data_IF_305984984015
#
_entry.id   IF_305984984015
#
_cell.length_a   1.000
_cell.length_b   1.000
_cell.length_c   1.000
_cell.angle_alpha   90.00
_cell.angle_beta   90.00
_cell.angle_gamma   90.00
#
_symmetry.space_group_name_H-M   'P 1'
#
loop_
_entity.id
_entity.type
_entity.pdbx_description
1 polymer ?
#
# COMPACT_ATOMS: atom_id res chain seq x y z
N UNK A 1 -10.66 -21.94 -29.82
CA UNK A 1 -9.65 -22.31 -29.48
C UNK A 1 -9.26 -21.94 -27.75
N UNK A 2 -9.60 -23.20 -27.71
CA UNK A 2 -9.20 -23.69 -26.31
C UNK A 2 -7.64 -23.16 -25.72
N UNK A 3 -6.70 -22.24 -25.18
CA UNK A 3 -5.71 -22.05 -24.34
C UNK A 3 -5.02 -20.88 -25.09
N UNK A 4 -5.57 -19.88 -26.10
CA UNK A 4 -4.70 -18.54 -26.01
C UNK A 4 -5.36 -17.62 -24.78
N UNK A 5 -4.06 -16.69 -24.91
CA UNK A 5 -4.84 -15.46 -24.00
C UNK A 5 -5.95 -14.57 -24.12
N UNK A 6 -7.05 -15.55 -24.12
CA UNK A 6 -7.94 -15.01 -24.20
C UNK A 6 -9.17 -14.85 -22.81
N UNK A 7 -9.66 -13.90 -22.80
CA UNK A 7 -10.97 -13.58 -21.13
C UNK A 7 -12.02 -13.74 -21.81
N UNK A 8 -13.02 -14.47 -21.65
CA UNK A 8 -14.67 -14.49 -22.11
C UNK A 8 -15.27 -13.75 -21.81
N UNK A 9 -15.07 -13.07 -20.78
CA UNK A 9 -15.88 -11.53 -20.37
C UNK A 9 -15.07 -10.62 -19.63
N UNK A 10 -15.11 -9.37 -19.81
CA UNK A 10 -14.91 -7.85 -19.03
C UNK A 10 -16.44 -7.57 -18.76
N UNK A 11 -16.18 -7.59 -17.57
CA UNK A 11 -16.74 -6.24 -16.70
C UNK A 11 -16.47 -5.25 -16.39
N UNK A 12 -16.29 -3.76 -16.62
CA UNK A 12 -16.23 -3.00 -16.43
C UNK A 12 -16.40 -1.78 -15.48
N UNK A 13 -16.19 -1.85 -14.30
CA UNK A 13 -16.82 -1.51 -13.33
C UNK A 13 -17.02 -0.39 -13.50
N UNK A 14 -18.26 0.79 -12.64
CA UNK A 14 -18.03 2.02 -12.84
C UNK A 14 -19.12 2.62 -11.71
N UNK A 15 -19.00 3.70 -10.64
CA UNK A 15 -20.23 4.52 -10.24
C UNK A 15 -21.65 4.20 -11.15
N UNK A 16 -22.93 4.40 -10.37
CA UNK A 16 -24.07 5.06 -10.80
C UNK A 16 -23.81 6.00 -11.70
N UNK A 17 -24.57 6.15 -12.32
CA UNK A 17 -24.57 7.60 -13.46
C UNK A 17 -25.33 8.65 -12.03
N UNK A 18 -26.38 8.60 -12.15
CA UNK A 18 -27.39 9.34 -11.28
C UNK A 18 -26.72 9.37 -9.52
N UNK A 19 -25.56 8.90 -9.45
CA UNK A 19 -25.55 9.16 -7.98
C UNK A 19 -26.25 8.29 -6.80
N UNK A 20 -26.09 8.39 -5.81
CA UNK A 20 -26.99 8.04 -4.31
C UNK A 20 -27.87 9.29 -3.71
N UNK A 21 -28.59 9.10 -3.20
CA UNK A 21 -29.29 9.88 -2.19
C UNK A 21 -28.76 10.13 -1.06
N UNK A 22 -28.09 11.25 0.30
CA UNK A 22 -28.12 11.69 1.12
C UNK A 22 -28.82 10.88 2.28
N UNK A 23 -27.98 9.62 2.81
CA UNK A 23 -28.99 8.88 4.07
C UNK A 23 -29.43 7.52 3.33
N UNK A 24 -29.18 7.80 1.79
CA UNK A 24 -29.60 6.38 1.45
C UNK A 24 -28.35 5.71 0.52
N UNK A 25 -27.48 4.86 1.57
CA UNK A 25 -26.64 4.05 0.62
C UNK A 25 -26.64 3.11 0.61
N UNK A 26 -26.94 1.87 -0.73
CA UNK A 26 -27.46 0.52 -0.77
C UNK A 26 -26.63 0.21 -1.82
N UNK A 27 -26.45 -1.49 -1.19
CA UNK A 27 -25.23 -2.58 -1.94
C UNK A 27 -26.42 -2.90 -3.29
N UNK A 28 -26.27 -2.68 -4.51
CA UNK A 28 -26.43 -3.18 -5.88
C UNK A 28 -25.22 -2.99 -6.80
N UNK A 29 -25.58 -4.06 -7.55
CA UNK A 29 -24.74 -4.09 -9.17
C UNK A 29 -25.59 -4.35 -9.93
N UNK A 30 -25.19 -3.51 -11.44
CA UNK A 30 -26.70 -3.33 -12.54
C UNK A 30 -26.03 -3.33 -13.65
N UNK A 31 -26.09 -4.23 -14.58
CA UNK A 31 -25.46 -4.22 -15.90
C UNK A 31 -26.54 -3.33 -16.53
N UNK A 32 -25.32 -1.33 -16.63
CA UNK A 32 -25.76 -0.31 -17.08
C UNK A 32 -25.04 -0.10 -18.59
N UNK A 33 -25.86 1.08 -19.53
CA UNK A 33 -25.08 1.83 -20.21
C UNK A 33 -23.47 2.24 -19.73
N UNK A 34 -22.67 2.22 -20.52
CA UNK A 34 -21.48 2.77 -19.83
C UNK A 34 -21.37 4.19 -19.77
N UNK A 35 -20.88 4.49 -18.57
CA UNK A 35 -20.86 6.69 -18.40
C UNK A 35 -19.79 6.92 -19.06
N UNK A 36 -18.71 6.08 -19.19
CA UNK A 36 -17.59 6.74 -20.37
C UNK A 36 -17.13 5.69 -20.80
N UNK A 37 -16.51 6.03 -22.66
CA UNK A 37 -16.05 5.09 -23.03
C UNK A 37 -15.11 4.19 -22.40
N UNK A 38 -15.15 2.85 -22.39
CA UNK A 38 -14.22 1.78 -22.23
C UNK A 38 -13.14 1.95 -22.84
N UNK A 39 -11.82 1.82 -22.10
CA UNK A 39 -10.69 1.35 -23.49
C UNK A 39 -10.43 0.69 -24.23
N UNK A 40 -11.51 -0.18 -23.84
CA UNK A 40 -11.53 -1.23 -25.11
C UNK A 40 -12.12 -0.59 -26.30
N UNK A 41 -11.30 -1.10 -27.73
CA UNK A 41 -11.63 -1.10 -28.60
C UNK A 41 -11.59 -2.74 -29.57
N UNK A 42 -12.50 -2.91 -30.21
CA UNK A 42 -12.70 -3.80 -31.10
C UNK A 42 -11.97 -3.75 -32.44
N UNK A 43 -11.15 -5.01 -32.78
CA UNK A 43 -10.00 -5.09 -33.94
C UNK A 43 -11.56 -5.78 -34.91
N UNK A 44 -10.28 -5.68 -36.05
CA UNK A 44 -11.07 -6.22 -37.07
C UNK A 44 -11.69 -7.56 -37.20
N UNK A 45 -11.56 -8.51 -36.13
CA UNK A 45 -11.77 -10.34 -35.96
C UNK A 45 -13.16 -10.01 -35.29
N UNK A 46 -13.46 -8.99 -34.88
CA UNK A 46 -14.73 -8.46 -33.78
C UNK A 46 -14.25 -8.70 -32.32
N UNK A 47 -12.72 -9.01 -32.01
CA UNK A 47 -12.23 -9.27 -30.44
C UNK A 47 -12.08 -7.77 -30.25
N UNK A 48 -12.38 -7.86 -28.50
CA UNK A 48 -11.55 -6.48 -27.68
C UNK A 48 -10.28 -6.83 -27.93
N UNK A 49 -9.39 -5.40 -27.70
CA UNK A 49 -8.37 -5.28 -27.75
C UNK A 49 -8.00 -3.75 -26.31
N UNK A 50 -7.44 -4.44 -25.24
CA UNK A 50 -6.95 -2.93 -24.13
C UNK A 50 -5.79 -3.37 -23.80
N UNK A 51 -5.25 -2.87 -22.70
CA UNK A 51 -4.45 -2.60 -22.12
C UNK A 51 -3.67 -4.19 -21.62
N UNK A 52 -4.72 -4.65 -21.19
CA UNK A 52 -4.49 -6.15 -20.58
C UNK A 52 -2.89 -6.39 -20.31
N UNK A 53 -2.50 -5.60 -18.65
CA UNK A 53 -1.62 -5.40 -18.37
C UNK A 53 0.03 -5.32 -19.60
N UNK A 54 -0.05 -5.03 -20.06
CA UNK A 54 0.98 -4.66 -21.78
C UNK A 54 1.21 -5.90 -22.41
N UNK A 55 0.27 -7.01 -22.43
CA UNK A 55 0.17 -8.18 -23.06
C UNK A 55 -0.77 -7.63 -24.85
N UNK A 56 -0.02 -7.52 -25.77
CA UNK A 56 -0.96 -6.75 -26.99
C UNK A 56 -1.46 -8.14 -27.33
N UNK A 57 -1.51 -9.34 -27.08
CA UNK A 57 -1.95 -10.43 -27.88
C UNK A 57 -3.43 -11.16 -26.81
N UNK A 58 -3.99 -10.34 -25.94
CA UNK A 58 -4.51 -10.36 -24.80
C UNK A 58 -5.68 -10.41 -25.26
N UNK A 59 -6.75 -10.96 -25.92
CA UNK A 59 -8.67 -10.54 -26.52
C UNK A 59 -9.56 -10.79 -24.91
N UNK A 60 -10.68 -10.07 -25.75
CA UNK A 60 -11.90 -10.73 -24.92
C UNK A 60 -12.68 -10.62 -26.36
N UNK A 61 -13.94 -11.22 -26.03
CA UNK A 61 -15.17 -11.29 -26.95
C UNK A 61 -16.17 -10.21 -26.05
N UNK A 62 -16.62 -9.88 -25.24
CA UNK A 62 -17.80 -8.77 -24.38
C UNK A 62 -17.13 -8.37 -23.30
N UNK A 63 -17.22 -6.97 -23.54
CA UNK A 63 -17.19 -5.84 -22.66
C UNK A 63 -18.27 -5.56 -22.08
N UNK A 64 -18.66 -5.73 -21.18
CA UNK A 64 -19.97 -5.44 -20.38
C UNK A 64 -20.03 -4.19 -19.46
N UNK A 65 -20.27 -3.27 -19.21
CA UNK A 65 -20.21 -2.14 -17.96
C UNK A 65 -21.33 -2.42 -16.60
N UNK A 66 -20.46 -2.31 -15.20
CA UNK A 66 -21.29 -2.67 -14.40
C UNK A 66 -21.48 -1.33 -13.49
N UNK A 67 -23.10 -1.03 -13.28
CA UNK A 67 -22.60 0.33 -12.12
C UNK A 67 -22.79 -0.78 -11.03
N UNK A 68 -21.70 -0.25 -10.05
CA UNK A 68 -21.92 -0.75 -8.63
C UNK A 68 -21.71 0.00 -7.67
N UNK A 69 -21.80 -0.52 -6.57
CA UNK A 69 -22.16 0.73 -5.27
C UNK A 69 -22.35 -0.60 -4.18
N UNK A 70 -21.21 -1.13 -3.25
CA UNK A 70 -21.47 -1.98 -2.22
C UNK A 70 -19.73 -2.64 -2.18
N UNK A 71 -19.81 -3.77 -1.28
CA UNK A 71 -18.59 -4.27 -0.87
C UNK A 71 -18.61 -5.29 -1.61
N UNK A 72 -17.13 -5.52 -1.97
CA UNK A 72 -16.62 -6.89 -3.07
C UNK A 72 -17.24 -8.06 -3.26
N UNK A 73 -17.82 -8.78 -1.98
CA UNK A 73 -18.84 -9.77 -2.36
C UNK A 73 -20.04 -9.67 -3.01
N UNK A 74 -20.83 -8.49 -3.11
CA UNK A 74 -22.02 -8.48 -4.24
C UNK A 74 -21.68 -8.80 -5.37
N UNK A 75 -20.44 -9.20 -6.20
CA UNK A 75 -20.42 -9.73 -6.97
C UNK A 75 -20.35 -11.12 -7.20
N UNK A 76 -20.30 -11.99 -6.11
CA UNK A 76 -20.40 -13.59 -5.93
C UNK A 76 -21.70 -13.76 -6.57
N UNK A 77 -23.04 -13.71 -6.31
CA UNK A 77 -23.92 -14.17 -7.06
C UNK A 77 -24.28 -13.89 -8.28
N UNK A 78 -23.86 -12.34 -8.94
CA UNK A 78 -23.53 -12.19 -10.63
C UNK A 78 -22.38 -13.19 -11.11
N UNK A 79 -21.05 -13.56 -10.76
CA UNK A 79 -20.11 -14.25 -11.39
C UNK A 79 -20.60 -15.70 -11.31
N UNK A 80 -21.16 -16.35 -10.10
CA UNK A 80 -21.39 -17.63 -9.82
C UNK A 80 -23.23 -18.03 -10.72
N UNK A 81 -23.82 -16.96 -10.74
CA UNK A 81 -25.37 -17.61 -11.53
C UNK A 81 -25.29 -16.85 -12.90
N UNK A 82 -24.84 -15.31 -12.73
CA UNK A 82 -25.40 -14.89 -13.33
C UNK A 82 -24.58 -14.29 -15.43
N UNK A 83 -23.51 -15.48 -15.33
CA UNK A 83 -22.45 -15.66 -16.51
C UNK A 83 -22.12 -16.47 -16.65
N UNK A 84 -21.88 -17.59 -17.69
CA UNK A 84 -21.86 -18.89 -18.15
C UNK A 84 -20.13 -18.95 -18.59
N UNK A 85 -19.38 -17.66 -18.46
CA UNK A 85 -17.78 -17.30 -18.73
C UNK A 85 -17.07 -17.99 -17.98
N UNK A 86 -15.96 -18.45 -18.87
CA UNK A 86 -14.97 -19.33 -17.82
C UNK A 86 -14.01 -18.59 -17.28
N UNK A 87 -13.59 -17.25 -18.07
CA UNK A 87 -12.51 -16.29 -17.54
C UNK A 87 -13.49 -14.93 -17.23
N UNK A 88 -13.59 -14.21 -16.16
CA UNK A 88 -14.00 -13.35 -16.14
C UNK A 88 -13.00 -12.17 -15.77
N UNK A 89 -13.08 -11.15 -15.81
CA UNK A 89 -11.70 -10.03 -16.03
C UNK A 89 -13.37 -8.76 -14.65
N UNK A 90 -12.62 -8.33 -13.90
CA UNK A 90 -13.17 -7.08 -13.47
C UNK A 90 -12.39 -6.15 -13.42
N UNK A 91 -12.39 -5.13 -14.38
CA UNK A 91 -11.88 -3.92 -14.63
C UNK A 91 -12.22 -3.08 -13.34
N UNK A 92 -11.73 -2.03 -13.05
CA UNK A 92 -11.82 -0.83 -11.96
C UNK A 92 -12.54 -1.41 -10.99
N UNK A 93 -11.74 -2.67 -10.62
CA UNK A 93 -11.83 -3.24 -8.99
C UNK A 93 -12.01 -2.27 -8.15
N UNK A 94 -11.01 -0.64 -8.09
CA UNK A 94 -11.32 -0.04 -6.88
C UNK A 94 -12.70 0.62 -6.61
N UNK A 95 -13.70 0.46 -7.31
CA UNK A 95 -15.30 0.64 -6.98
C UNK A 95 -16.04 -0.27 -6.28
N UNK A 96 -14.98 -1.07 -5.90
CA UNK A 96 -15.75 -2.79 -4.32
C UNK A 96 -15.28 -1.69 -3.75
N UNK A 97 -15.55 -1.30 -2.58
CA UNK A 97 -15.47 -1.37 -1.25
C UNK A 97 -14.68 -3.11 -0.52
N UNK A 98 -14.31 -2.89 0.43
CA UNK A 98 -13.87 -4.35 1.39
C UNK A 98 -15.10 -4.68 2.48
N UNK A 99 -15.68 -5.87 2.22
CA UNK A 99 -16.34 -6.50 2.80
C UNK A 99 -16.60 -6.25 4.49
N UNK A 100 -15.28 -6.54 5.16
CA UNK A 100 -15.47 -6.37 6.37
C UNK A 100 -13.90 -5.98 6.74
N UNK A 101 -13.95 -4.34 6.30
CA UNK A 101 -12.46 -3.92 6.73
C UNK A 101 -11.80 -4.26 8.11
N UNK A 102 -10.56 -4.91 8.16
CA UNK A 102 -9.77 -4.86 9.72
C UNK A 102 -10.55 -5.82 10.43
N UNK A 103 -11.58 -6.87 9.61
CA UNK A 103 -12.10 -7.94 10.34
C UNK A 103 -11.00 -9.40 9.89
N UNK A 104 -11.17 -10.48 10.29
CA UNK A 104 -10.37 -11.94 10.35
C UNK A 104 -10.32 -11.93 9.08
N UNK A 105 -11.54 -11.92 7.72
CA UNK A 105 -10.72 -12.21 6.56
C UNK A 105 -9.80 -11.20 6.01
N UNK A 106 -10.27 -9.66 6.30
CA UNK A 106 -9.29 -8.70 5.56
C UNK A 106 -8.01 -9.32 5.84
N UNK A 107 -8.07 -9.18 7.20
CA UNK A 107 -6.34 -10.01 7.81
C UNK A 107 -5.77 -11.11 7.29
N UNK A 108 -6.75 -12.21 7.10
CA UNK A 108 -6.08 -13.27 6.57
C UNK A 108 -5.32 -13.17 5.10
N UNK A 109 -6.58 -11.85 4.32
CA UNK A 109 -5.63 -11.91 3.29
C UNK A 109 -4.36 -10.90 3.17
N UNK A 110 -4.76 -9.79 4.12
CA UNK A 110 -3.30 -9.21 4.32
C UNK A 110 -2.26 -9.81 4.67
N UNK A 111 -2.03 -10.66 5.74
CA UNK A 111 -1.24 -11.61 6.41
C UNK A 111 -0.80 -12.47 5.23
N UNK A 112 -1.75 -12.85 4.56
CA UNK A 112 -0.73 -14.24 3.17
C UNK A 112 -0.27 -13.10 2.41
N UNK A 113 -0.35 -11.90 2.26
CA UNK A 113 0.77 -10.87 1.56
C UNK A 113 2.07 -10.53 1.81
N UNK A 114 3.20 -12.07 2.39
CA UNK A 114 4.61 -11.84 2.73
C UNK A 114 5.59 -11.53 1.28
N UNK A 115 6.54 -10.19 1.47
CA UNK A 115 7.13 -9.85 0.42
C UNK A 115 8.10 -10.89 0.20
N UNK A 116 8.54 -10.89 -1.09
CA UNK A 116 9.07 -11.71 -1.61
C UNK A 116 10.86 -12.21 -0.84
N UNK A 117 11.06 -13.72 -0.48
CA UNK A 117 12.60 -13.81 0.86
C UNK A 117 13.39 -13.06 -0.28
N UNK A 118 13.97 -12.75 -1.55
CA UNK A 118 15.00 -12.23 -1.78
C UNK A 118 15.01 -10.08 -1.50
N UNK A 119 14.03 -9.93 -1.54
CA UNK A 119 13.27 -8.43 -0.97
C UNK A 119 13.79 -8.48 0.84
N UNK A 120 13.32 -8.89 1.51
CA UNK A 120 13.09 -9.32 2.87
C UNK A 120 14.76 -9.45 3.44
N UNK A 121 15.94 -10.28 2.15
CA UNK A 121 16.57 -10.82 3.22
C UNK A 121 17.82 -9.80 2.79
N UNK A 122 17.60 -8.79 1.26
CA UNK A 122 18.45 -7.97 0.99
C UNK A 122 18.45 -6.75 1.91
N UNK A 123 16.83 -6.29 2.46
CA UNK A 123 16.51 -5.07 3.32
C UNK A 123 16.89 -6.00 4.75
N UNK A 124 17.14 -6.85 5.37
CA UNK A 124 17.80 -7.78 6.41
C UNK A 124 19.01 -7.29 6.63
N UNK A 125 20.27 -7.32 5.80
CA UNK A 125 21.32 -7.22 5.65
C UNK A 125 21.77 -5.70 5.58
N UNK A 126 20.71 -4.53 4.63
CA UNK A 126 20.71 -3.82 4.89
C UNK A 126 20.40 -2.84 6.50
N UNK A 127 19.34 -3.42 7.64
CA UNK A 127 18.94 -3.02 8.73
C UNK A 127 20.61 -3.09 9.38
N UNK A 128 21.14 -4.90 9.17
CA UNK A 128 22.28 -5.18 10.29
C UNK A 128 23.53 -4.29 9.82
N UNK A 129 23.86 -3.81 8.53
CA UNK A 129 25.12 -2.88 8.48
C UNK A 129 24.45 -1.15 8.60
N UNK A 130 23.57 -0.80 8.19
CA UNK A 130 23.34 0.44 8.18
C UNK A 130 22.77 0.84 9.73
N UNK A 131 21.89 -0.18 10.03
CA UNK A 131 20.99 0.45 11.22
C UNK A 131 20.91 -0.74 12.72
N UNK A 132 21.99 -1.19 12.63
CA UNK A 132 22.51 -2.28 13.64
C UNK A 132 21.38 -2.74 14.12
N UNK A 133 20.58 -3.01 13.35
CA UNK A 133 19.33 -4.21 13.64
C UNK A 133 18.83 -5.56 12.94
N UNK A 134 18.47 -6.45 13.47
CA UNK A 134 18.40 -7.67 13.62
C UNK A 134 17.18 -7.79 14.44
N UNK A 135 16.64 -9.10 13.57
CA UNK A 135 15.61 -10.01 14.49
C UNK A 135 15.78 -10.04 15.80
N UNK A 136 16.42 -10.95 16.21
CA UNK A 136 16.81 -11.41 17.15
C UNK A 136 17.18 -10.20 18.34
N UNK A 137 18.14 -8.88 18.31
CA UNK A 137 17.93 -8.11 19.01
C UNK A 137 16.70 -7.14 18.87
N UNK A 138 16.05 -7.13 17.73
CA UNK A 138 14.71 -6.10 17.69
C UNK A 138 13.20 -6.60 18.07
N UNK A 139 13.89 -7.98 18.60
CA UNK A 139 12.08 -9.38 18.70
C UNK A 139 11.62 -8.93 17.94
N UNK A 140 11.59 -8.83 16.81
CA UNK A 140 10.69 -8.66 15.13
C UNK A 140 11.02 -10.65 14.97
N UNK A 141 10.36 -11.60 15.99
CA UNK A 141 10.25 -12.88 15.39
C UNK A 141 9.11 -12.82 14.32
N UNK A 142 9.68 -13.90 13.21
CA UNK A 142 9.62 -13.88 11.98
C UNK A 142 9.07 -15.81 11.90
N UNK A 143 7.64 -15.69 11.30
CA UNK A 143 7.51 -17.07 10.44
C UNK A 143 7.03 -17.36 9.28
N UNK A 144 7.44 -18.05 8.72
CA UNK A 144 7.80 -18.10 7.11
C UNK A 144 6.29 -18.16 6.47
N UNK A 145 5.38 -19.80 7.91
CA UNK A 145 4.14 -19.76 7.40
C UNK A 145 3.28 -18.87 8.23
N UNK A 146 3.01 -17.87 7.38
CA UNK A 146 2.15 -16.68 8.01
C UNK A 146 1.06 -16.65 8.69
N UNK A 147 -0.03 -18.24 8.40
CA UNK A 147 -0.67 -18.80 9.27
C UNK A 147 -0.19 -18.91 10.68
N UNK A 148 0.94 -19.64 10.77
CA UNK A 148 1.60 -19.82 12.37
C UNK A 148 2.16 -18.56 12.72
N UNK A 149 2.04 -17.12 12.03
CA UNK A 149 3.27 -15.84 12.45
C UNK A 149 1.44 -15.78 13.21
N UNK A 150 1.66 -15.61 14.65
CA UNK A 150 0.85 -15.04 15.95
C UNK A 150 2.05 -14.55 17.13
N UNK A 151 1.72 -12.92 16.81
CA UNK A 151 2.71 -12.37 18.22
C UNK A 151 1.85 -11.62 19.16
N UNK A 152 2.27 -11.69 20.08
CA UNK A 152 1.52 -10.80 21.30
C UNK A 152 1.68 -9.02 20.65
N UNK A 153 0.95 -8.68 20.57
CA UNK A 153 1.09 -7.00 20.34
C UNK A 153 1.98 -6.78 21.34
N UNK A 154 2.81 -5.53 21.18
CA UNK A 154 4.03 -4.96 22.08
C UNK A 154 4.97 -5.65 22.27
N UNK A 155 5.13 -6.83 21.75
CA UNK A 155 6.14 -7.59 22.37
C UNK A 155 7.47 -7.57 21.23
N UNK A 156 7.47 -6.71 20.00
CA UNK A 156 8.11 -6.59 19.22
C UNK A 156 8.79 -4.94 19.70
N UNK A 157 10.34 -4.88 19.85
CA UNK A 157 11.01 -3.69 20.29
C UNK A 157 11.19 -2.87 18.91
N UNK A 158 11.69 -3.48 18.22
CA UNK A 158 12.65 -2.94 16.95
C UNK A 158 13.86 -2.44 17.04
N UNK A 159 14.15 -1.92 15.89
CA UNK A 159 15.86 -2.13 15.69
C UNK A 159 16.16 -0.20 16.19
N UNK A 160 17.36 0.32 16.37
CA UNK A 160 17.69 1.14 17.17
C UNK A 160 18.10 2.44 16.27
N UNK A 161 16.78 2.52 15.63
CA UNK A 161 16.32 4.01 14.80
C UNK A 161 15.06 4.25 14.46
N UNK A 162 14.87 5.58 14.17
CA UNK A 162 14.12 6.09 13.88
C UNK A 162 13.11 5.91 12.38
N UNK A 163 12.05 5.30 11.91
CA UNK A 163 11.79 5.52 10.50
C UNK A 163 10.78 6.38 10.26
N UNK A 164 10.79 6.69 9.01
CA UNK A 164 9.97 7.75 8.40
C UNK A 164 8.89 7.86 7.11
N UNK A 165 8.05 7.96 6.64
CA UNK A 165 7.75 7.62 5.44
C UNK A 165 7.36 9.29 4.89
N UNK A 166 8.11 9.82 4.24
CA UNK A 166 7.69 10.82 3.52
C UNK A 166 7.16 11.63 2.04
N UNK A 167 6.04 11.47 1.52
CA UNK A 167 5.02 11.60 0.39
C UNK A 167 5.21 12.88 -0.14
N UNK A 168 6.22 13.09 -0.86
CA UNK A 168 6.02 14.62 -1.37
C UNK A 168 5.23 14.76 -2.92
N UNK A 169 6.32 14.43 -4.26
CA UNK A 169 5.42 14.64 -5.42
C UNK A 169 4.09 15.40 -5.40
N UNK A 170 2.98 14.46 -6.07
CA UNK A 170 1.54 14.52 -6.28
C UNK A 170 0.98 15.08 -4.85
N UNK A 171 1.65 14.97 -3.36
CA UNK A 171 0.89 14.92 -2.31
C UNK A 171 1.25 16.80 -1.94
N UNK A 172 2.27 16.75 -2.53
CA UNK A 172 2.55 18.31 -2.48
C UNK A 172 1.79 19.27 -3.21
N UNK A 173 0.73 18.99 -4.35
CA UNK A 173 -0.22 19.69 -4.86
C UNK A 173 -1.80 19.85 -4.17
N UNK A 174 -1.66 17.97 -3.84
CA UNK A 174 -3.11 17.99 -3.62
C UNK A 174 -3.53 17.48 -1.86
N UNK A 175 -2.22 17.71 -1.37
CA UNK A 175 -2.09 17.56 0.18
C UNK A 175 -1.21 18.25 0.42
N UNK A 176 -1.19 19.75 0.51
CA UNK A 176 -0.19 20.79 1.16
C UNK A 176 -0.81 21.20 2.17
N UNK A 177 -1.57 20.53 2.86
CA UNK A 177 -2.37 21.47 4.09
C UNK A 177 -2.02 20.40 5.40
N UNK A 178 -1.93 18.99 4.98
CA UNK A 178 -1.66 17.69 5.48
C UNK A 178 -0.39 17.03 5.62
N UNK A 179 0.54 17.89 4.63
CA UNK A 179 1.74 17.24 4.86
C UNK A 179 2.75 18.54 5.23
N UNK A 180 4.09 17.71 5.88
CA UNK A 180 5.13 18.81 6.31
C UNK A 180 5.73 19.48 4.88
N UNK A 181 6.19 20.94 5.80
CA UNK A 181 8.07 21.29 4.82
C UNK A 181 9.11 20.05 5.35
N UNK A 182 9.98 19.61 4.39
CA UNK A 182 11.53 19.59 4.82
C UNK A 182 11.78 19.68 6.00
N UNK A 183 12.00 21.25 6.48
CA UNK A 183 12.36 21.59 7.63
C UNK A 183 11.37 21.09 9.00
N UNK A 184 10.19 21.63 8.69
CA UNK A 184 9.23 21.08 9.63
C UNK A 184 8.87 19.02 10.09
N UNK A 185 9.45 18.52 8.67
CA UNK A 185 9.75 17.30 9.29
C UNK A 185 10.70 16.96 10.16
N UNK A 186 11.93 18.00 9.34
CA UNK A 186 13.56 17.53 9.99
C UNK A 186 13.51 18.05 11.62
N UNK A 187 12.97 18.52 11.79
CA UNK A 187 12.50 19.18 13.12
C UNK A 187 11.81 18.54 14.30
N UNK A 188 10.51 17.43 13.40
CA UNK A 188 9.88 16.49 14.11
C UNK A 188 10.79 15.69 14.62
N UNK A 189 11.60 15.08 13.52
CA UNK A 189 12.62 13.78 13.57
C UNK A 189 13.12 13.80 14.42
N UNK A 190 14.28 15.19 14.56
CA UNK A 190 15.12 15.70 15.36
C UNK A 190 14.39 15.44 17.09
N UNK A 191 13.74 15.79 17.32
CA UNK A 191 12.18 15.86 18.67
C UNK A 191 12.32 14.36 19.02
N UNK A 192 11.49 13.50 18.27
CA UNK A 192 11.32 12.37 17.76
C UNK A 192 12.49 11.76 18.32
N UNK A 193 13.83 12.02 17.78
CA UNK A 193 14.94 11.14 18.12
C UNK A 193 15.98 11.17 19.76
N UNK A 194 15.80 12.74 19.91
CA UNK A 194 16.01 13.05 21.60
C UNK A 194 15.14 12.35 22.28
N UNK A 195 13.79 12.40 22.36
CA UNK A 195 12.98 11.71 23.12
C UNK A 195 13.21 10.40 23.54
N UNK A 196 13.19 9.40 22.11
CA UNK A 196 13.51 8.26 22.29
C UNK A 196 14.64 7.59 22.46
N UNK A 197 15.98 8.47 21.99
CA UNK A 197 16.89 8.47 22.29
C UNK A 197 18.01 7.48 21.15
N UNK A 198 17.08 7.50 19.73
CA UNK A 198 17.40 6.73 18.71
C UNK A 198 18.72 7.64 17.94
N UNK A 199 19.61 6.95 17.65
CA UNK A 199 20.80 7.92 17.38
C UNK A 199 20.62 7.58 15.65
N UNK A 200 19.92 7.15 14.97
CA UNK A 200 19.57 6.86 13.27
C UNK A 200 18.12 7.29 13.02
N UNK A 201 18.07 7.95 11.70
CA UNK A 201 16.88 7.92 11.18
C UNK A 201 16.64 7.59 9.87
N UNK A 202 15.70 6.34 9.37
CA UNK A 202 15.72 5.60 8.23
C UNK A 202 14.67 6.62 7.42
N UNK A 203 14.95 7.27 6.12
CA UNK A 203 13.76 7.44 5.16
C UNK A 203 13.35 7.10 4.10
N UNK A 204 12.42 6.40 4.21
CA UNK A 204 11.68 6.57 2.52
C UNK A 204 10.95 7.37 2.19
N UNK A 205 11.11 8.00 1.03
CA UNK A 205 10.75 9.06 0.68
C UNK A 205 10.92 8.96 -1.25
N UNK A 206 9.79 9.62 -1.96
CA UNK A 206 9.68 9.24 -3.36
C UNK A 206 10.04 11.12 -3.90
N UNK A 207 11.10 11.73 -2.78
CA UNK A 207 11.93 13.08 -2.72
C UNK A 207 12.49 13.03 -3.82
N UNK A 208 12.75 14.36 -4.98
CA UNK A 208 13.81 14.53 -5.92
C UNK A 208 15.33 14.62 -5.34
N UNK A 209 16.43 14.51 -5.53
CA UNK A 209 17.85 14.33 -5.78
C UNK A 209 18.01 15.69 -5.29
N UNK A 210 16.97 16.51 -4.98
CA UNK A 210 17.75 18.15 -4.44
C UNK A 210 16.87 17.90 -2.90
N UNK A 211 16.06 17.87 -2.52
CA UNK A 211 15.25 17.68 -1.59
C UNK A 211 15.94 16.85 -0.62
N UNK A 212 16.09 15.42 -1.21
CA UNK A 212 16.95 14.92 -0.56
C UNK A 212 18.50 14.99 0.25
N UNK A 213 19.11 15.56 -0.52
CA UNK A 213 20.45 16.68 -0.19
C UNK A 213 19.93 17.50 0.73
N UNK A 214 18.49 18.45 0.58
CA UNK A 214 18.40 19.33 1.92
C UNK A 214 18.10 18.18 2.92
N UNK A 215 17.32 17.58 2.71
CA UNK A 215 16.67 16.46 4.09
C UNK A 215 17.84 15.92 4.73
N UNK A 216 19.35 15.65 3.38
CA UNK A 216 20.97 15.27 4.41
C UNK A 216 21.38 16.08 4.92
N UNK A 217 21.52 17.73 4.42
CA UNK A 217 21.49 18.92 5.21
C UNK A 217 21.19 18.99 6.77
N UNK A 218 19.65 18.97 6.49
CA UNK A 218 18.98 19.15 7.67
C UNK A 218 19.12 18.19 8.99
N UNK A 219 18.92 16.84 8.54
CA UNK A 219 19.15 15.21 9.34
C UNK A 219 20.54 14.41 9.32
N UNK A 220 21.84 14.99 9.45
CA UNK A 220 22.77 14.33 9.08
C UNK A 220 22.84 12.73 9.60
N UNK A 221 21.90 12.49 10.98
CA UNK A 221 21.84 11.27 10.96
C UNK A 221 21.28 9.98 10.05
N UNK A 222 20.68 10.82 9.06
CA UNK A 222 19.77 10.43 7.78
C UNK A 222 20.40 9.31 7.23
N UNK A 223 19.64 7.92 7.16
CA UNK A 223 20.06 6.63 6.35
C UNK A 223 18.87 6.87 5.35
N UNK A 224 19.04 6.41 3.88
CA UNK A 224 18.11 6.64 3.40
C UNK A 224 18.86 5.09 2.02
N UNK A 225 17.90 4.53 1.39
CA UNK A 225 18.31 3.36 0.56
C UNK A 225 18.32 3.97 -0.49
N UNK A 226 19.15 4.06 -0.99
CA UNK A 226 19.48 4.98 -2.76
C UNK A 226 20.12 3.25 -3.81
N UNK A 227 19.24 3.50 -4.10
CA UNK A 227 19.54 1.93 -5.20
C UNK A 227 20.25 2.35 -6.17
N UNK A 228 21.26 1.43 -6.75
CA UNK A 228 22.65 1.66 -7.50
C UNK A 228 21.18 0.70 -8.97
N UNK A 229 21.83 1.22 -9.99
CA UNK A 229 21.17 0.84 -11.62
C UNK A 229 20.86 -0.96 -11.35
N UNK A 230 21.88 -1.50 -11.08
CA UNK A 230 22.18 -2.98 -10.73
C UNK A 230 20.72 -3.71 -9.61
N UNK A 231 20.74 -2.97 -9.13
CA UNK A 231 19.75 -2.91 -8.09
C UNK A 231 18.10 -2.74 -8.39
N UNK A 232 18.13 -1.86 -8.90
CA UNK A 232 17.13 -1.04 -9.67
C UNK A 232 16.58 -1.67 -10.90
N UNK A 233 17.65 -2.36 -11.55
CA UNK A 233 17.31 -3.60 -12.44
C UNK A 233 16.56 -4.57 -11.83
N UNK A 234 17.09 -5.45 -10.95
CA UNK A 234 16.97 -6.71 -10.08
C UNK A 234 15.56 -6.18 -9.47
N UNK A 235 15.06 -5.28 -8.76
CA UNK A 235 14.47 -5.79 -8.18
C UNK A 235 13.11 -4.19 -8.54
N UNK A 236 13.32 -3.80 -9.81
CA UNK A 236 12.17 -2.72 -10.33
C UNK A 236 11.58 -2.11 -8.97
N UNK A 237 10.97 -1.06 -9.84
CA UNK A 237 10.37 -0.17 -8.59
C UNK A 237 9.82 -0.44 -7.56
N UNK A 238 8.73 -1.46 -7.56
CA UNK A 238 8.14 -1.94 -6.73
C UNK A 238 8.97 -2.71 -5.41
N UNK A 239 10.27 -3.68 -5.95
CA UNK A 239 10.79 -3.73 -4.61
C UNK A 239 11.43 -3.33 -4.07
N UNK A 240 12.39 -1.79 -4.56
CA UNK A 240 12.70 -0.95 -4.12
C UNK A 240 11.38 -0.22 -2.77
N UNK A 241 10.51 -0.48 -3.18
CA UNK A 241 9.30 0.47 -2.19
C UNK A 241 9.31 -0.71 -1.53
N UNK A 242 9.20 -2.07 -1.84
CA UNK A 242 8.76 -3.24 -0.10
C UNK A 242 9.93 -3.09 0.56
N UNK A 243 11.36 -2.75 0.02
CA UNK A 243 12.36 -3.09 0.91
C UNK A 243 12.23 -1.61 1.48
N UNK A 244 12.09 -0.67 1.15
CA UNK A 244 11.87 0.74 1.84
C UNK A 244 10.76 0.27 3.34
N UNK A 245 9.59 -0.37 2.83
CA UNK A 245 8.46 -0.78 3.73
C UNK A 245 9.07 -1.83 4.71
N UNK A 246 9.70 -2.52 4.18
CA UNK A 246 10.33 -3.76 5.34
C UNK A 246 11.21 -3.14 6.35
N UNK A 247 12.26 -2.46 5.78
CA UNK A 247 13.22 -1.52 6.86
C UNK A 247 12.11 -0.27 7.85
N UNK A 248 11.42 0.56 7.32
CA UNK A 248 10.36 1.32 8.36
C UNK A 248 9.71 0.42 9.41
N UNK A 249 9.03 -1.16 8.71
CA UNK A 249 8.44 -1.53 9.80
C UNK A 249 9.33 -2.00 10.44
N UNK A 250 10.67 -2.57 10.39
CA UNK A 250 11.15 -2.75 11.72
C UNK A 250 12.48 -1.90 12.90
N UNK A 251 11.40 -0.61 12.61
CA UNK A 251 12.31 0.29 13.29
C UNK A 251 11.66 0.45 14.32
N UNK A 252 12.18 0.89 15.93
CA UNK A 252 11.39 1.04 17.01
C UNK A 252 10.45 1.92 17.14
N UNK A 253 10.40 2.92 16.07
CA UNK A 253 9.17 4.16 16.32
C UNK A 253 9.14 4.56 14.70
N UNK A 254 7.79 4.46 14.31
CA UNK A 254 7.18 4.51 12.74
C UNK A 254 6.36 6.00 12.54
N UNK A 255 7.12 6.88 11.45
CA UNK A 255 6.19 8.21 11.54
C UNK A 255 6.04 8.22 9.87
N UNK A 256 4.58 8.06 9.53
CA UNK A 256 4.08 8.27 8.05
C UNK A 256 3.89 9.43 8.11
N UNK A 257 3.19 9.53 6.25
CA UNK A 257 2.41 10.72 5.65
C UNK A 257 0.66 10.75 5.77
N UNK A 258 0.35 11.86 5.99
CA UNK A 258 -1.18 12.02 5.64
C UNK A 258 -1.57 11.13 4.94
N UNK A 259 -2.79 10.37 4.97
CA UNK A 259 -3.56 9.51 3.98
C UNK A 259 -2.82 8.76 2.76
N UNK A 260 -1.56 8.28 3.18
CA UNK A 260 -0.32 7.53 2.37
C UNK A 260 -0.91 6.03 2.28
N UNK A 261 -1.59 5.71 1.20
CA UNK A 261 -1.01 4.21 1.37
C UNK A 261 -0.29 3.39 1.20
N UNK A 262 0.93 4.03 0.67
CA UNK A 262 2.59 3.23 1.26
C UNK A 262 2.48 3.33 2.81
N UNK A 263 1.90 4.55 3.42
CA UNK A 263 2.08 4.08 5.02
C UNK A 263 1.17 3.65 5.98
N UNK A 264 0.07 3.24 5.18
CA UNK A 264 -1.01 2.16 5.88
C UNK A 264 -0.48 0.68 5.20
N UNK A 265 0.27 0.30 4.55
CA UNK A 265 1.12 -0.36 4.38
C UNK A 265 1.99 -0.90 5.12
N UNK A 266 2.97 -0.26 5.84
CA UNK A 266 3.76 -0.07 6.99
C UNK A 266 3.12 0.01 8.09
N UNK A 267 2.08 0.45 8.39
CA UNK A 267 1.20 0.51 9.64
C UNK A 267 0.42 -1.26 9.91
N UNK A 268 0.23 -1.61 8.51
CA UNK A 268 -0.27 -3.11 8.24
C UNK A 268 1.16 -4.24 8.73
N UNK A 269 2.06 -3.76 8.60
CA UNK A 269 3.83 -5.07 8.52
C UNK A 269 3.56 -4.65 10.10
N UNK A 270 3.63 -3.44 10.61
CA UNK A 270 4.13 -3.09 12.15
C UNK A 270 2.91 -4.01 12.76
N UNK A 271 1.71 -4.30 12.30
CA UNK A 271 0.37 -4.56 13.50
C UNK A 271 0.76 -6.00 13.40
N UNK A 272 1.30 -6.89 11.95
CA UNK A 272 1.53 -7.90 11.91
C UNK A 272 2.88 -8.59 12.62
N UNK A 273 3.49 -7.38 12.81
CA UNK A 273 4.82 -8.07 13.45
C UNK A 273 4.99 -8.12 15.15
N UNK A 274 3.34 -7.52 15.46
CA UNK A 274 3.61 -7.00 17.06
C UNK A 274 3.49 -5.84 17.66
N UNK A 275 4.49 -4.61 16.80
CA UNK A 275 4.45 -3.54 17.70
C UNK A 275 3.67 -2.90 18.52
N UNK A 276 3.86 -2.22 19.35
CA UNK A 276 2.94 -1.36 19.95
C UNK A 276 1.85 -0.30 19.73
N UNK A 277 1.24 -0.33 19.18
CA UNK A 277 0.28 1.11 18.27
C UNK A 277 0.99 2.43 18.42
N UNK A 278 1.67 2.73 19.90
CA UNK A 278 1.94 3.84 19.90
C UNK A 278 3.30 4.06 18.93
N UNK A 279 3.94 3.15 18.63
CA UNK A 279 5.19 3.42 17.66
C UNK A 279 4.31 2.88 16.29
N UNK A 280 3.63 2.80 15.74
CA UNK A 280 3.45 2.70 14.62
C UNK A 280 1.94 3.36 14.05
N UNK A 281 1.16 3.77 14.64
CA UNK A 281 0.18 4.96 14.16
C UNK A 281 0.32 6.30 14.53
N UNK A 282 1.33 6.77 13.68
CA UNK A 282 1.66 8.23 13.91
C UNK A 282 2.01 8.57 12.67
N UNK A 283 1.27 10.03 12.05
CA UNK A 283 1.53 10.94 10.78
C UNK A 283 2.15 12.18 11.15
N UNK A 284 3.00 12.84 10.08
CA UNK A 284 3.21 14.51 10.03
C UNK A 284 1.90 15.00 10.23
N UNK A 285 1.93 16.11 10.68
CA UNK A 285 1.05 17.50 10.72
C UNK A 285 1.78 18.09 9.72
N UNK A 286 0.33 18.55 8.88
CA UNK A 286 1.30 19.88 7.70
C UNK A 286 1.54 21.06 9.07
N UNK A 287 2.67 22.17 8.28
CA UNK A 287 2.97 23.22 9.17
C UNK A 287 1.96 23.78 10.09
N UNK A 288 1.42 24.45 9.21
CA UNK A 288 -0.19 25.00 9.80
C UNK A 288 -1.21 24.36 10.84
N UNK A 289 -0.89 22.82 10.99
CA UNK A 289 -1.55 22.25 10.89
C UNK A 289 -1.57 21.89 12.91
N UNK A 290 -2.40 22.35 13.34
CA UNK A 290 -2.11 22.36 14.90
C UNK A 290 -3.28 21.29 15.20
N UNK A 291 -2.62 20.22 16.40
CA UNK A 291 -3.39 18.73 16.68
C UNK A 291 -3.79 17.81 15.82
N UNK A 292 -2.90 18.05 14.49
CA UNK A 292 -3.74 16.68 13.46
C UNK A 292 -4.36 15.55 13.94
N UNK A 293 -4.89 15.01 13.40
CA UNK A 293 -5.82 13.57 13.34
C UNK A 293 -5.08 12.84 13.30
N UNK A 294 -4.36 11.98 14.10
CA UNK A 294 -3.33 10.35 13.97
C UNK A 294 -4.39 9.18 13.40
N UNK A 295 -3.49 8.75 12.23
CA UNK A 295 -4.58 7.22 11.76
C UNK A 295 -5.08 6.61 12.44
N UNK A 296 -6.26 6.05 12.10
CA UNK A 296 -6.89 5.20 13.01
C UNK A 296 -6.04 4.06 13.30
N UNK A 297 -6.04 3.17 14.70
CA UNK A 297 -6.03 2.20 14.68
C UNK A 297 -6.68 0.43 14.91
N UNK A 298 -5.88 -0.11 13.32
CA UNK A 298 -6.89 -1.15 12.83
C UNK A 298 -6.00 -2.31 13.23
N UNK A 299 -6.45 -3.17 14.54
CA UNK A 299 -6.08 -4.25 15.58
C UNK A 299 -5.82 -5.58 14.49
N UNK A 300 -4.87 -5.65 14.93
CA UNK A 300 -4.83 -7.43 13.96
C UNK A 300 -6.01 -8.65 14.17
N UNK A 301 -6.34 -9.78 13.61
CA UNK A 301 -7.42 -10.33 13.96
C UNK A 301 -7.32 -11.81 13.42
N UNK A 302 -7.21 -12.72 14.07
CA UNK A 302 -6.04 -14.22 14.02
C UNK A 302 -7.18 -15.36 14.30
#
# INVERSE_FOLDING_TARGET
>A
ENGGPFIEQVFYLQSYAEGWTEGKWEEKVDVRPCVEKPVYRLDEHGYYRGWFWGYPETRTKNVTCLSVQGMASIMVPLLLRNTSARSVMLDRAENLLHDEYGQKTYWDARRSMVFARPLRAWADEFRAEHLNSTDATDKTFFQEDWRKMRVKVGTATGGPYLAAHLRRKDFLYGHSGDVPSLEAAANTLHRLMKQLKLPRVFIATDADQDEVRELRTLLPQMVHFEPSQAELHRFLDGGVAIIDQWICAHARYFIGTSVSTFSFRIHEEREILGFDPRSTYNRFCGDAEVNCEQPTRWKVIY
#
